data_IF_616166715907
#
_entry.id   IF_616166715907
#
_cell.length_a   1.000
_cell.length_b   1.000
_cell.length_c   1.000
_cell.angle_alpha   90.00
_cell.angle_beta   90.00
_cell.angle_gamma   90.00
#
_symmetry.space_group_name_H-M   'P 1'
#
loop_
_entity.id
_entity.type
_entity.pdbx_description
1 polymer ?
#
# COMPACT_ATOMS: atom_id res chain seq x y z
N UNK A 1 46.92 -11.17 20.73
CA UNK A 1 45.19 -11.58 21.37
C UNK A 1 44.44 -10.27 21.44
N UNK A 2 43.33 -9.45 21.48
CA UNK A 2 42.93 -8.61 21.30
C UNK A 2 43.61 -7.37 21.06
N UNK A 3 42.57 -6.40 19.93
CA UNK A 3 41.77 -5.82 19.69
C UNK A 3 41.33 -5.61 18.14
N UNK A 4 40.88 -6.23 17.15
CA UNK A 4 39.73 -6.27 15.95
C UNK A 4 38.38 -6.11 16.33
N UNK A 5 37.71 -5.66 16.46
CA UNK A 5 36.33 -5.05 16.57
C UNK A 5 35.76 -3.25 17.08
N UNK A 6 35.85 -2.76 16.16
CA UNK A 6 35.37 -1.46 15.77
C UNK A 6 34.94 -1.54 13.91
N UNK A 7 34.02 -2.85 13.78
CA UNK A 7 33.33 -2.42 12.49
C UNK A 7 31.89 -3.05 12.92
N UNK A 8 30.74 -2.28 13.80
CA UNK A 8 29.96 -2.72 14.22
C UNK A 8 28.94 -1.64 14.62
N UNK A 9 28.71 -0.84 13.59
CA UNK A 9 27.59 0.95 13.76
C UNK A 9 27.59 1.50 12.78
N UNK A 10 26.75 0.64 11.78
CA UNK A 10 26.30 1.36 10.86
C UNK A 10 24.98 0.10 9.91
N UNK A 11 24.64 -0.19 10.67
CA UNK A 11 22.95 -1.22 10.07
C UNK A 11 21.72 -0.35 10.57
N UNK A 12 21.57 0.55 9.62
CA UNK A 12 20.84 1.56 9.43
C UNK A 12 19.36 0.86 9.35
N UNK A 13 18.76 0.60 10.36
CA UNK A 13 17.08 0.31 10.58
C UNK A 13 15.91 0.25 9.31
N UNK A 14 16.43 -0.96 8.40
CA UNK A 14 15.94 -1.04 7.47
C UNK A 14 13.88 -1.41 8.05
N UNK A 15 13.25 -0.23 9.06
CA UNK A 15 12.07 -1.42 9.11
C UNK A 15 10.85 -1.28 8.13
N UNK A 16 10.43 -2.46 8.48
CA UNK A 16 9.66 -2.76 6.65
C UNK A 16 8.39 -1.66 7.00
N UNK A 17 8.40 -0.32 6.03
CA UNK A 17 7.53 0.63 6.26
C UNK A 17 6.07 0.39 6.00
N UNK A 18 5.80 -0.59 5.04
CA UNK A 18 4.81 -1.66 4.58
C UNK A 18 3.34 -2.17 5.49
N UNK A 19 4.03 -2.94 6.83
CA UNK A 19 3.02 -3.43 7.39
C UNK A 19 1.77 -2.82 7.70
N UNK A 20 1.57 -1.42 7.99
CA UNK A 20 0.74 -0.63 8.66
C UNK A 20 -0.22 0.03 7.82
N UNK A 21 -0.11 -0.44 6.87
CA UNK A 21 -1.13 0.57 5.93
C UNK A 21 -2.69 -0.43 5.22
N UNK A 22 -2.61 -1.57 6.02
CA UNK A 22 -3.63 -2.21 5.39
C UNK A 22 -5.02 -2.09 6.11
N UNK A 23 -5.16 -0.98 7.14
CA UNK A 23 -6.60 -0.71 7.63
C UNK A 23 -6.44 0.60 7.57
N UNK A 24 -5.85 1.51 7.12
CA UNK A 24 -6.13 3.05 6.91
C UNK A 24 -6.93 3.26 5.92
N UNK A 25 -7.61 4.48 6.06
CA UNK A 25 -8.31 4.83 4.88
C UNK A 25 -7.28 5.77 4.06
N UNK A 26 -7.56 5.30 2.31
CA UNK A 26 -7.45 5.22 1.20
C UNK A 26 -6.85 7.05 1.10
N UNK A 27 -7.77 7.49 2.11
CA UNK A 27 -6.76 9.21 1.57
C UNK A 27 -5.87 9.83 2.63
N UNK A 28 -5.51 8.48 3.89
CA UNK A 28 -4.38 8.87 5.04
C UNK A 28 -3.42 8.01 4.25
N UNK A 29 -3.01 7.00 3.88
CA UNK A 29 -2.11 6.30 2.78
C UNK A 29 -1.82 7.22 1.83
N UNK A 30 -2.73 7.79 0.92
CA UNK A 30 -2.28 8.80 0.14
C UNK A 30 -1.23 9.89 0.81
N UNK A 31 -2.49 10.75 1.26
CA UNK A 31 -1.16 11.70 2.13
C UNK A 31 -0.21 11.58 3.25
N UNK A 32 0.80 10.67 3.49
CA UNK A 32 1.50 9.14 3.85
C UNK A 32 2.54 9.27 2.66
N UNK A 33 2.23 8.87 1.78
CA UNK A 33 2.84 8.60 0.36
C UNK A 33 3.40 9.53 0.02
N UNK A 34 2.51 10.62 -0.26
CA UNK A 34 2.73 12.10 -0.86
C UNK A 34 3.76 12.97 0.26
N UNK A 35 4.05 12.80 1.94
CA UNK A 35 4.47 13.35 2.92
C UNK A 35 6.45 12.53 2.86
N UNK A 36 5.95 11.62 2.44
CA UNK A 36 7.46 10.54 2.40
C UNK A 36 7.72 10.31 0.90
N UNK A 37 7.26 11.41 0.31
CA UNK A 37 7.51 11.59 -1.11
C UNK A 37 8.22 10.34 -2.22
N UNK A 38 6.76 9.27 -1.99
CA UNK A 38 7.07 8.06 -2.68
C UNK A 38 6.81 8.30 -3.99
N UNK A 39 7.89 7.58 -4.87
CA UNK A 39 7.59 7.22 -6.32
C UNK A 39 6.36 6.88 -6.76
N UNK A 40 5.95 5.30 -6.05
CA UNK A 40 4.90 3.89 -5.77
C UNK A 40 4.62 3.65 -4.60
N UNK A 41 3.50 3.24 -4.77
CA UNK A 41 2.81 2.95 -3.18
C UNK A 41 1.80 1.72 -3.64
N UNK A 42 1.91 0.57 -3.04
CA UNK A 42 0.99 -0.37 -2.99
C UNK A 42 -0.19 -0.46 -1.90
N UNK A 43 -1.94 -0.49 -2.28
CA UNK A 43 -2.63 -0.74 -0.77
C UNK A 43 -3.43 -2.01 -0.79
N UNK A 44 -3.76 -2.13 -0.23
CA UNK A 44 -4.83 -3.21 -0.16
C UNK A 44 -6.23 -2.81 0.06
N UNK A 45 -7.09 -2.87 -1.13
CA UNK A 45 -8.45 -2.93 -0.62
C UNK A 45 -9.56 -3.59 -0.60
N UNK A 46 -10.08 -4.35 0.75
CA UNK A 46 -10.65 -5.24 0.83
C UNK A 46 -12.11 -5.11 -0.15
N UNK A 47 -12.38 -6.73 -0.24
CA UNK A 47 -13.92 -6.62 -1.27
C UNK A 47 -14.74 -7.81 -0.73
N UNK A 48 -14.40 -7.73 0.71
CA UNK A 48 -14.98 -8.64 1.72
C UNK A 48 -16.27 -8.09 2.05
N UNK A 49 -16.65 -6.81 2.22
CA UNK A 49 -18.30 -6.02 2.44
C UNK A 49 -18.66 -5.75 1.54
N UNK A 50 -20.07 -6.33 1.49
CA UNK A 50 -21.43 -6.20 0.90
C UNK A 50 -21.21 -6.28 -0.33
N UNK A 51 -22.20 -7.41 -0.77
CA UNK A 51 -22.50 -7.69 -2.51
C UNK A 51 -21.04 -7.29 -3.33
N UNK A 52 -20.29 -8.62 -3.60
CA UNK A 52 -19.10 -9.05 -3.85
C UNK A 52 -18.81 -7.98 -5.35
N UNK A 53 -19.55 -7.21 -6.04
CA UNK A 53 -19.45 -6.46 -7.25
C UNK A 53 -19.53 -4.94 -6.51
N UNK A 54 -20.59 -4.37 -5.92
CA UNK A 54 -20.92 -2.84 -5.82
C UNK A 54 -19.75 -2.43 -4.78
N UNK A 55 -19.90 -3.46 -3.63
CA UNK A 55 -18.92 -2.76 -2.49
C UNK A 55 -17.44 -2.84 -2.96
N UNK A 56 -17.29 -3.57 -3.85
CA UNK A 56 -15.50 -3.77 -4.20
C UNK A 56 -15.47 -2.79 -5.54
N UNK A 57 -16.40 -2.32 -6.47
CA UNK A 57 -16.21 -1.19 -6.84
C UNK A 57 -16.14 -0.07 -7.03
N UNK A 58 -16.82 0.34 -6.03
CA UNK A 58 -17.03 1.49 -4.53
C UNK A 58 -15.93 1.79 -3.84
N UNK A 59 -15.30 0.82 -3.48
CA UNK A 59 -14.00 0.63 -2.68
C UNK A 59 -13.07 1.50 -3.32
N UNK A 60 -12.66 0.51 -4.48
CA UNK A 60 -11.51 0.85 -5.56
C UNK A 60 -11.98 2.03 -6.64
N UNK A 61 -12.82 2.62 -6.24
CA UNK A 61 -13.10 3.72 -7.22
C UNK A 61 -12.88 5.11 -6.02
N UNK A 62 -13.07 4.44 -4.62
CA UNK A 62 -12.70 5.94 -3.64
C UNK A 62 -11.11 5.78 -3.69
N UNK A 63 -10.32 4.52 -3.49
CA UNK A 63 -8.84 4.49 -3.39
C UNK A 63 -8.60 5.19 -4.66
N UNK A 64 -8.81 4.51 -6.00
CA UNK A 64 -8.21 5.57 -7.04
C UNK A 64 -8.98 7.06 -6.77
N UNK A 65 -9.60 7.83 -6.84
CA UNK A 65 -10.00 9.13 -6.24
C UNK A 65 -8.52 9.81 -5.41
N UNK A 66 -8.82 8.94 -4.42
CA UNK A 66 -7.66 9.44 -3.22
C UNK A 66 -6.40 9.72 -4.00
N UNK A 67 -5.71 8.61 -4.72
CA UNK A 67 -4.58 8.87 -5.40
C UNK A 67 -4.26 9.61 -6.24
N UNK A 68 -5.45 9.98 -7.13
CA UNK A 68 -5.78 11.06 -8.04
C UNK A 68 -5.44 12.55 -8.24
N UNK A 69 -6.27 12.62 -6.83
CA UNK A 69 -6.41 13.90 -6.25
C UNK A 69 -5.02 14.23 -5.84
N UNK A 70 -3.95 13.51 -5.40
CA UNK A 70 -2.60 13.74 -5.31
C UNK A 70 -1.28 13.44 -6.11
N UNK A 71 -1.99 13.46 -7.21
CA UNK A 71 -0.99 13.07 -8.95
C UNK A 71 -0.83 11.89 -8.89
N UNK A 72 -1.05 11.01 -7.90
CA UNK A 72 -0.84 9.70 -8.38
C UNK A 72 -1.89 8.99 -9.23
N UNK A 73 -1.02 7.95 -10.72
CA UNK A 73 -2.18 7.51 -11.45
C UNK A 73 -2.11 5.47 -10.91
N UNK A 74 -2.83 5.20 -11.50
CA UNK A 74 -3.41 3.55 -11.18
C UNK A 74 -2.58 2.76 -11.82
N UNK A 75 -1.20 1.97 -11.54
CA UNK A 75 -0.42 0.90 -12.91
C UNK A 75 -0.96 -0.40 -12.28
N UNK A 76 -1.25 -0.56 -11.27
CA UNK A 76 -1.99 -2.28 -11.37
C UNK A 76 -2.76 -2.21 -10.09
N UNK A 77 -3.69 -3.69 -10.51
CA UNK A 77 -4.79 -3.62 -9.50
C UNK A 77 -5.00 -5.44 -9.73
N UNK A 78 -4.46 -5.93 -8.97
CA UNK A 78 -3.92 -7.74 -8.62
C UNK A 78 -5.17 -8.07 -7.87
N UNK A 79 -6.52 -8.97 -8.34
CA UNK A 79 -7.21 -9.43 -7.55
C UNK A 79 -6.19 -10.69 -6.41
N UNK A 80 -6.92 -10.80 -5.20
CA UNK A 80 -6.35 -11.87 -4.13
C UNK A 80 -7.80 -12.40 -3.80
N UNK A 81 -7.38 -14.25 -4.24
CA UNK A 81 -8.28 -14.81 -4.03
C UNK A 81 -7.97 -16.05 -2.70
N UNK A 82 -8.46 -16.33 -1.72
CA UNK A 82 -8.36 -17.18 -1.03
C UNK A 82 -9.33 -18.48 -1.04
N UNK A 83 -9.46 -19.30 -0.83
CA UNK A 83 -9.80 -20.54 -1.04
C UNK A 83 -11.35 -20.50 -2.05
N UNK A 84 -11.05 -20.01 -3.21
CA UNK A 84 -11.89 -20.06 -3.69
C UNK A 84 -12.83 -18.32 -3.97
N UNK A 85 -12.65 -17.85 -3.02
CA UNK A 85 -13.23 -16.53 -2.32
C UNK A 85 -12.02 -15.37 -2.69
N UNK A 86 -13.29 -14.41 -3.58
CA UNK A 86 -12.19 -12.91 -3.48
C UNK A 86 -12.54 -12.41 -2.10
N UNK A 87 -11.20 -11.88 -1.96
CA UNK A 87 -10.31 -11.11 -0.59
C UNK A 87 -10.72 -9.99 -0.72
N UNK A 88 -10.21 -9.21 -1.77
CA UNK A 88 -9.75 -7.88 -2.21
C UNK A 88 -8.78 -7.55 -3.53
N UNK A 89 -7.89 -6.68 -3.28
CA UNK A 89 -7.32 -6.57 -4.32
C UNK A 89 -5.88 -5.48 -3.88
N UNK A 90 -4.65 -6.16 -4.20
CA UNK A 90 -3.55 -4.96 -4.47
C UNK A 90 -3.27 -4.05 -5.51
N UNK A 91 -3.99 -2.77 -5.04
CA UNK A 91 -3.19 -1.68 -5.77
C UNK A 91 -2.51 -0.84 -5.59
N UNK A 92 -2.24 -0.75 -6.92
CA UNK A 92 -0.43 0.26 -7.15
C UNK A 92 -1.07 1.15 -8.09
N UNK A 93 -0.49 2.38 -7.23
CA UNK A 93 -0.43 3.57 -7.45
C UNK A 93 1.15 4.22 -7.70
N UNK A 94 1.10 5.00 -9.15
CA UNK A 94 2.98 5.45 -9.45
C UNK A 94 2.47 6.86 -9.79
N UNK A 95 3.77 7.98 -9.07
CA UNK A 95 4.00 9.23 -10.07
C UNK A 95 4.27 9.04 -11.86
N UNK A 96 3.47 10.05 -11.90
CA UNK A 96 4.21 10.06 -13.76
C UNK A 96 5.47 10.05 -13.97
#
# INVERSE_FOLDING_TARGET
MRKLFLAAALAALALPAQAGLFDKKPDDVANEAVRANLLAVTIWVDASWGFRNQGAANSLSKAHQAFARRGYKVQSVEPYVENGDLQGFFVTYQKP
#
